data_IF_065682211949
#
_entry.id   IF_065682211949
#
_cell.length_a   1.000
_cell.length_b   1.000
_cell.length_c   1.000
_cell.angle_alpha   90.00
_cell.angle_beta   90.00
_cell.angle_gamma   90.00
#
_symmetry.space_group_name_H-M   'P 1'
#
loop_
_entity.id
_entity.type
_entity.pdbx_description
1 polymer ?
#
# COMPACT_ATOMS: atom_id res chain seq x y z
N UNK A 1 80.22 29.99 53.35
CA UNK A 1 80.86 30.70 52.21
C UNK A 1 80.52 29.10 50.93
N UNK A 2 80.13 30.08 50.06
CA UNK A 2 80.62 30.43 48.74
C UNK A 2 82.09 29.28 48.67
N UNK A 3 82.43 29.05 47.40
CA UNK A 3 82.72 29.17 45.47
C UNK A 3 82.94 27.72 45.26
N UNK A 4 82.61 27.07 44.68
CA UNK A 4 82.42 26.98 42.37
C UNK A 4 83.61 27.98 42.50
N UNK A 5 84.25 27.49 41.46
CA UNK A 5 83.86 27.09 39.39
C UNK A 5 85.84 26.33 39.69
N UNK A 6 85.63 25.75 38.45
CA UNK A 6 85.18 25.25 37.38
C UNK A 6 86.23 24.03 36.94
N UNK A 7 86.42 23.18 35.68
CA UNK A 7 85.80 23.67 33.88
C UNK A 7 86.46 22.04 32.96
N UNK A 8 86.30 22.06 32.15
CA UNK A 8 86.71 21.13 31.01
C UNK A 8 85.83 19.78 31.23
N UNK A 9 84.78 19.56 30.71
CA UNK A 9 84.78 18.97 28.62
C UNK A 9 85.85 17.95 28.04
N UNK A 10 85.42 16.91 27.86
CA UNK A 10 84.34 17.21 26.22
C UNK A 10 83.40 16.11 26.42
N UNK A 11 82.44 15.65 25.03
CA UNK A 11 81.22 14.90 24.67
C UNK A 11 81.64 13.55 24.54
N UNK A 12 80.73 12.42 24.67
CA UNK A 12 79.37 12.42 24.08
C UNK A 12 78.50 11.69 24.82
N UNK A 13 76.95 10.96 24.77
CA UNK A 13 76.42 11.06 23.25
C UNK A 13 74.97 10.97 23.36
N UNK A 14 74.14 11.78 22.44
CA UNK A 14 72.45 11.58 22.99
C UNK A 14 72.04 10.24 21.79
N UNK A 15 71.27 9.38 22.55
CA UNK A 15 69.98 8.59 22.02
C UNK A 15 68.82 9.25 22.74
N UNK A 16 68.49 9.98 21.95
CA UNK A 16 66.96 10.37 22.05
C UNK A 16 66.06 9.43 21.03
N UNK A 17 65.38 7.96 22.31
CA UNK A 17 64.30 7.48 21.99
C UNK A 17 63.02 8.10 22.59
N UNK A 18 62.46 9.47 21.93
CA UNK A 18 61.10 9.66 21.84
C UNK A 18 60.07 8.55 21.73
N UNK A 19 59.56 8.37 22.59
CA UNK A 19 58.34 7.06 22.22
C UNK A 19 57.26 8.01 22.28
N UNK A 20 57.22 8.36 21.09
CA UNK A 20 55.65 8.66 20.86
C UNK A 20 54.48 7.88 20.64
N UNK A 21 53.74 7.85 22.16
CA UNK A 21 52.88 6.83 22.34
C UNK A 21 51.10 7.98 21.73
N UNK A 22 51.19 7.49 20.65
CA UNK A 22 50.51 7.93 19.69
C UNK A 22 49.08 6.94 20.24
N UNK A 23 47.96 7.69 21.15
CA UNK A 23 46.61 7.07 21.67
C UNK A 23 46.31 6.86 20.66
N UNK A 24 46.04 5.53 20.39
CA UNK A 24 44.92 5.26 18.92
C UNK A 24 43.54 5.38 19.87
N UNK A 25 42.86 6.45 19.67
CA UNK A 25 41.76 6.78 20.41
C UNK A 25 40.74 6.61 19.40
N UNK A 26 40.13 5.03 19.45
CA UNK A 26 39.34 4.30 19.06
C UNK A 26 38.06 4.85 19.57
N UNK A 27 37.33 5.93 18.86
CA UNK A 27 36.20 6.54 19.52
C UNK A 27 35.17 5.01 19.53
N UNK A 28 34.28 4.70 21.02
CA UNK A 28 33.72 3.77 20.70
C UNK A 28 32.84 3.59 19.60
N UNK A 29 32.39 2.37 19.13
CA UNK A 29 31.51 2.22 17.95
C UNK A 29 29.70 3.00 18.18
N UNK A 30 29.76 2.94 19.65
CA UNK A 30 28.59 3.51 19.58
C UNK A 30 28.10 4.96 20.40
N UNK A 31 29.61 5.67 19.68
CA UNK A 31 29.87 7.45 19.94
C UNK A 31 29.72 7.44 18.83
N UNK A 32 28.46 7.14 17.53
CA UNK A 32 27.90 8.72 16.52
C UNK A 32 27.40 9.62 16.89
N UNK A 33 27.94 10.68 16.09
CA UNK A 33 27.09 11.89 15.95
C UNK A 33 25.36 11.73 15.65
N UNK A 34 24.73 12.58 16.21
CA UNK A 34 23.38 12.31 16.37
C UNK A 34 22.60 12.40 15.22
N UNK A 35 23.46 13.39 14.10
CA UNK A 35 23.15 13.09 12.38
C UNK A 35 23.09 12.15 11.86
N UNK A 36 24.54 11.15 12.22
CA UNK A 36 24.27 10.18 11.84
C UNK A 36 23.45 9.03 12.21
N UNK A 37 23.18 9.10 13.53
CA UNK A 37 22.36 7.92 14.31
C UNK A 37 20.93 8.07 13.19
N UNK A 38 20.58 9.16 13.38
CA UNK A 38 19.04 9.76 12.90
C UNK A 38 19.25 9.40 11.03
N UNK A 39 20.38 9.86 10.05
CA UNK A 39 20.25 8.97 9.14
C UNK A 39 20.52 7.69 8.65
N UNK A 40 21.13 6.50 9.76
CA UNK A 40 20.89 5.38 9.62
C UNK A 40 19.07 5.22 9.99
N UNK A 41 18.45 5.46 10.83
CA UNK A 41 17.67 5.39 10.89
C UNK A 41 16.33 5.29 10.09
N UNK A 42 16.59 7.08 9.31
CA UNK A 42 15.86 6.91 8.38
C UNK A 42 15.63 6.34 7.34
N UNK A 43 16.80 5.63 7.24
CA UNK A 43 17.10 4.09 6.30
C UNK A 43 16.54 2.87 6.53
N UNK A 44 16.16 2.66 7.96
CA UNK A 44 15.58 1.71 8.18
C UNK A 44 14.45 1.36 8.31
N UNK A 45 13.54 0.04 7.91
CA UNK A 45 12.67 0.13 8.38
C UNK A 45 12.01 -0.21 10.43
N UNK A 46 10.90 0.33 10.29
CA UNK A 46 10.57 0.42 11.18
C UNK A 46 11.13 -0.60 12.60
N UNK A 47 10.42 -1.78 12.39
CA UNK A 47 10.91 -2.95 13.80
C UNK A 47 12.77 -2.75 13.69
N UNK A 48 13.31 -2.52 12.41
CA UNK A 48 15.07 -2.44 12.65
C UNK A 48 15.16 -1.18 13.19
N UNK A 49 14.39 -0.22 13.45
CA UNK A 49 14.34 1.42 14.01
C UNK A 49 14.55 1.11 15.60
N UNK A 50 13.47 0.26 16.20
CA UNK A 50 12.60 -0.46 17.66
C UNK A 50 14.13 -1.17 17.75
N UNK A 51 14.43 -1.90 17.27
CA UNK A 51 15.76 -2.88 17.38
C UNK A 51 17.33 -1.79 17.51
N UNK A 52 17.62 -0.67 16.65
CA UNK A 52 18.52 0.03 16.92
C UNK A 52 18.55 0.64 17.87
N UNK A 53 17.19 1.37 18.50
CA UNK A 53 17.03 1.99 19.37
C UNK A 53 17.49 1.32 20.64
N UNK A 54 16.61 0.14 20.61
CA UNK A 54 17.59 -0.72 22.33
C UNK A 54 19.08 -1.29 22.62
N UNK A 55 19.81 -0.82 21.35
CA UNK A 55 21.28 -0.97 21.00
C UNK A 55 21.79 -0.27 22.37
N UNK A 56 21.69 1.10 22.68
CA UNK A 56 22.39 1.53 24.30
C UNK A 56 21.62 2.59 24.16
N UNK A 57 21.60 3.03 25.17
CA UNK A 57 20.72 4.77 25.77
C UNK A 57 20.71 5.87 24.91
N UNK A 58 22.12 6.18 24.73
CA UNK A 58 22.64 7.52 23.53
C UNK A 58 21.49 7.19 22.08
N UNK A 59 21.99 5.87 21.42
CA UNK A 59 20.97 5.72 20.38
C UNK A 59 19.19 5.60 20.38
N UNK A 60 19.27 4.97 21.95
CA UNK A 60 17.29 5.42 22.29
C UNK A 60 16.89 7.41 22.31
N UNK A 61 17.81 7.98 23.00
CA UNK A 61 17.58 9.33 23.41
C UNK A 61 17.51 9.76 21.92
N UNK A 62 18.03 9.40 20.84
CA UNK A 62 17.80 10.45 19.65
C UNK A 62 16.45 10.11 19.19
N UNK A 63 15.60 11.60 18.59
CA UNK A 63 14.48 11.42 18.22
C UNK A 63 13.77 10.37 17.38
N UNK A 64 12.72 10.25 17.39
CA UNK A 64 11.73 9.47 16.57
C UNK A 64 12.01 10.09 15.29
N UNK A 65 12.75 9.24 14.43
CA UNK A 65 12.86 9.85 13.01
C UNK A 65 12.06 8.85 12.04
N UNK A 66 11.15 9.24 10.69
CA UNK A 66 10.66 8.79 9.85
C UNK A 66 11.36 7.57 9.50
N UNK A 67 10.17 6.37 9.63
CA UNK A 67 11.03 5.02 8.91
C UNK A 67 11.12 5.09 7.56
N UNK A 68 12.39 4.51 7.01
CA UNK A 68 11.99 4.00 5.60
C UNK A 68 10.78 3.51 5.15
N UNK A 69 10.17 3.46 3.58
CA UNK A 69 9.12 3.51 3.39
C UNK A 69 8.75 1.62 3.37
N UNK A 70 7.97 1.34 3.99
CA UNK A 70 7.41 0.06 3.76
C UNK A 70 6.63 -0.40 2.96
N UNK A 71 6.62 -1.72 2.52
CA UNK A 71 5.89 -2.33 1.43
C UNK A 71 4.73 -2.34 1.79
N UNK A 72 3.76 -2.84 1.43
CA UNK A 72 2.28 -2.86 1.48
C UNK A 72 2.73 -4.42 2.31
N UNK A 73 1.84 -5.19 3.14
CA UNK A 73 1.71 -6.05 4.22
C UNK A 73 0.74 -7.03 3.74
N UNK A 74 0.18 -8.47 3.44
CA UNK A 74 -0.47 -8.76 2.63
C UNK A 74 -1.62 -9.38 3.74
N UNK A 75 -2.55 -9.04 4.13
CA UNK A 75 -3.82 -9.01 5.00
C UNK A 75 -4.40 -10.21 4.73
N UNK A 76 -4.68 -11.38 5.34
CA UNK A 76 -5.65 -12.66 5.14
C UNK A 76 -6.57 -12.71 6.38
N UNK A 77 -7.60 -13.07 5.69
CA UNK A 77 -8.52 -13.86 6.81
C UNK A 77 -9.24 -15.05 6.50
N UNK A 78 -8.83 -16.03 7.49
CA UNK A 78 -9.27 -17.32 7.74
C UNK A 78 -10.84 -17.63 7.78
N UNK A 79 -11.02 -18.42 8.12
CA UNK A 79 -11.88 -19.43 7.89
C UNK A 79 -13.61 -18.95 8.19
N UNK A 80 -13.25 -18.12 6.44
CA UNK A 80 -14.81 -17.44 6.19
C UNK A 80 -15.45 -16.49 7.39
N UNK A 81 -14.64 -15.81 8.25
CA UNK A 81 -14.70 -15.22 9.28
C UNK A 81 -13.95 -13.43 9.41
N UNK A 82 -14.01 -13.00 9.87
CA UNK A 82 -13.81 -11.67 9.96
C UNK A 82 -13.21 -11.28 11.79
N UNK A 83 -13.11 -12.64 12.20
CA UNK A 83 -13.31 -12.37 13.77
C UNK A 83 -11.49 -12.32 13.79
N UNK A 84 -10.86 -12.92 13.02
CA UNK A 84 -9.35 -12.51 12.99
C UNK A 84 -8.71 -12.48 11.69
N UNK A 85 -7.43 -11.95 11.51
CA UNK A 85 -6.80 -12.16 10.29
C UNK A 85 -5.51 -11.65 10.48
N UNK A 86 -4.22 -12.89 9.73
CA UNK A 86 -2.98 -12.26 9.48
C UNK A 86 -2.59 -10.85 7.90
N UNK A 87 -1.55 -10.48 8.63
CA UNK A 87 -0.76 -9.68 8.42
C UNK A 87 0.35 -10.40 8.38
N UNK A 88 0.80 -10.54 7.03
CA UNK A 88 2.27 -11.20 6.78
C UNK A 88 2.90 -9.90 5.96
N UNK A 89 4.01 -9.63 6.45
CA UNK A 89 5.32 -8.76 6.05
C UNK A 89 6.23 -9.56 4.90
N UNK A 90 6.21 -8.68 3.76
CA UNK A 90 7.41 -9.54 2.47
C UNK A 90 8.97 -9.07 2.64
N UNK A 91 9.36 -8.64 3.61
CA UNK A 91 10.85 -8.02 4.02
C UNK A 91 10.92 -9.56 4.89
N UNK A 92 10.65 -9.25 6.27
CA UNK A 92 10.97 -9.97 7.36
C UNK A 92 10.53 -11.50 7.29
N UNK A 93 9.56 -11.68 6.76
CA UNK A 93 8.88 -12.82 6.23
C UNK A 93 8.06 -13.78 7.50
N UNK A 94 7.62 -12.40 8.10
CA UNK A 94 7.05 -12.71 9.17
C UNK A 94 5.21 -12.52 9.40
N UNK A 95 4.53 -12.83 10.16
CA UNK A 95 3.06 -13.23 10.03
C UNK A 95 2.65 -12.19 11.20
N UNK A 96 1.82 -11.83 11.69
CA UNK A 96 1.10 -10.99 12.79
C UNK A 96 -0.10 -11.72 13.29
N UNK A 97 -0.70 -12.11 13.93
CA UNK A 97 -1.78 -12.32 14.19
C UNK A 97 -2.74 -11.12 14.36
N UNK A 98 -4.33 -10.56 14.23
CA UNK A 98 -4.82 -10.06 14.77
C UNK A 98 -5.84 -10.56 15.12
N UNK A 99 -6.51 -10.17 16.50
CA UNK A 99 -7.99 -10.88 16.68
C UNK A 99 -8.35 -9.45 16.79
N UNK A 100 -9.53 -9.43 16.16
CA UNK A 100 -10.35 -8.37 15.36
C UNK A 100 -11.50 -8.35 16.41
N UNK A 101 -11.80 -7.36 17.64
CA UNK A 101 -12.93 -6.80 18.48
C UNK A 101 -14.11 -6.15 17.79
N UNK A 102 -14.35 -5.54 16.90
CA UNK A 102 -14.91 -4.56 16.30
C UNK A 102 -15.69 -5.10 14.98
N UNK A 103 -14.78 -5.38 14.05
CA UNK A 103 -15.14 -6.63 12.28
C UNK A 103 -16.06 -7.78 12.93
N UNK A 104 -15.47 -8.44 13.90
CA UNK A 104 -16.09 -9.99 14.18
C UNK A 104 -17.73 -10.31 13.88
N UNK A 105 -18.37 -9.24 14.25
CA UNK A 105 -19.77 -9.22 14.47
C UNK A 105 -20.80 -9.05 12.66
N UNK A 106 -19.63 -8.66 11.72
CA UNK A 106 -20.39 -8.33 10.69
C UNK A 106 -20.27 -9.46 9.70
N UNK A 107 -21.49 -9.49 8.98
CA UNK A 107 -21.24 -10.80 8.12
C UNK A 107 -20.33 -10.76 6.92
N UNK A 108 -19.62 -11.66 7.07
CA UNK A 108 -18.53 -12.53 6.30
C UNK A 108 -19.07 -12.64 4.92
N UNK A 109 -19.94 -13.45 4.99
CA UNK A 109 -20.65 -13.54 3.27
C UNK A 109 -21.30 -12.31 2.55
N UNK A 110 -21.09 -12.43 1.56
CA UNK A 110 -21.63 -11.42 0.60
C UNK A 110 -20.47 -10.10 0.89
N UNK A 111 -19.45 -9.65 1.57
CA UNK A 111 -18.80 -8.73 1.70
C UNK A 111 -17.92 -8.61 0.49
N UNK A 112 -17.73 -7.87 0.67
CA UNK A 112 -16.54 -7.49 -0.70
C UNK A 112 -15.64 -5.87 -0.13
N UNK A 113 -14.40 -6.38 -0.41
CA UNK A 113 -13.48 -4.93 0.12
C UNK A 113 -13.37 -4.16 -1.35
N UNK A 114 -13.16 -3.17 -1.10
CA UNK A 114 -13.19 -2.30 -2.75
C UNK A 114 -12.10 -1.08 -2.97
N UNK A 115 -11.26 -1.09 -1.71
CA UNK A 115 -9.76 -0.17 -1.98
C UNK A 115 -9.30 -0.29 -0.58
N UNK A 116 -8.01 0.47 -0.45
CA UNK A 116 -6.93 0.38 0.48
C UNK A 116 -6.05 1.87 0.33
N UNK A 117 -5.87 2.90 1.44
CA UNK A 117 -5.04 3.79 1.53
C UNK A 117 -4.53 3.96 3.05
N UNK A 118 -3.32 3.77 3.28
CA UNK A 118 -2.43 4.09 4.26
C UNK A 118 -3.35 3.18 5.71
N UNK A 119 -3.18 1.86 5.65
CA UNK A 119 -3.63 0.98 6.36
C UNK A 119 -5.18 1.02 6.82
N UNK A 120 -5.79 1.59 5.65
CA UNK A 120 -7.74 1.46 6.07
C UNK A 120 -8.15 0.94 4.68
N UNK A 121 -9.25 0.45 5.03
CA UNK A 121 -10.12 -0.80 3.93
C UNK A 121 -11.35 0.10 4.00
N UNK A 122 -11.99 0.12 2.59
CA UNK A 122 -13.49 0.41 2.05
C UNK A 122 -14.01 -0.96 2.56
N UNK A 123 -14.93 -1.37 2.91
CA UNK A 123 -15.36 -2.72 2.93
C UNK A 123 -17.18 -2.51 3.23
N UNK A 124 -17.89 -3.04 1.70
CA UNK A 124 -19.02 -3.00 2.02
C UNK A 124 -19.79 -4.54 2.69
N UNK A 125 -21.24 -4.30 2.83
CA UNK A 125 -22.08 -5.35 2.93
C UNK A 125 -23.33 -5.86 2.37
N UNK A 126 -23.81 -6.84 2.56
CA UNK A 126 -25.16 -6.54 2.14
C UNK A 126 -25.87 -6.20 0.64
N UNK A 127 -25.28 -7.25 -0.08
CA UNK A 127 -25.14 -6.92 -1.36
C UNK A 127 -24.70 -5.92 -2.20
N UNK A 128 -23.76 -4.91 -1.02
CA UNK A 128 -23.05 -3.65 -1.32
C UNK A 128 -24.44 -2.37 -1.20
N UNK A 129 -25.18 -2.60 0.28
CA UNK A 129 -26.02 -1.60 0.31
C UNK A 129 -25.40 -1.01 1.47
N UNK A 130 -24.63 -1.52 2.17
CA UNK A 130 -23.89 -1.22 3.34
C UNK A 130 -22.49 -0.85 3.22
N UNK A 131 -21.60 0.04 3.95
CA UNK A 131 -20.21 0.46 3.78
C UNK A 131 -19.47 0.87 5.21
N UNK A 132 -18.40 0.40 5.58
CA UNK A 132 -17.68 0.79 6.04
C UNK A 132 -15.92 1.09 6.33
N UNK A 133 -15.87 1.74 6.32
CA UNK A 133 -14.17 1.75 7.01
C UNK A 133 -13.77 1.26 7.90
N UNK A 134 -12.47 0.72 7.77
CA UNK A 134 -12.19 -0.09 8.46
C UNK A 134 -10.67 -0.62 8.82
N UNK A 135 -9.72 -0.01 9.88
CA UNK A 135 -8.16 -0.77 10.15
C UNK A 135 -7.98 -1.49 11.06
N UNK A 136 -7.42 -2.60 11.01
CA UNK A 136 -6.56 -3.99 11.54
C UNK A 136 -5.80 -3.16 12.20
N UNK A 137 -5.18 -2.21 12.27
CA UNK A 137 -4.06 -1.51 13.05
C UNK A 137 -4.49 -1.12 14.29
N UNK A 138 -5.46 -0.18 13.87
CA UNK A 138 -6.63 0.54 15.34
C UNK A 138 -7.41 -0.53 15.88
N UNK A 139 -8.04 -1.33 14.57
CA UNK A 139 -8.75 -1.99 14.99
C UNK A 139 -10.54 -1.24 15.30
N UNK A 140 -10.54 0.00 14.37
CA UNK A 140 -11.03 1.15 14.30
C UNK A 140 -12.00 0.65 13.32
N UNK A 141 -13.45 0.77 14.02
CA UNK A 141 -14.55 1.18 12.26
C UNK A 141 -15.53 2.64 12.32
N UNK A 142 -15.22 3.01 11.20
CA UNK A 142 -16.61 4.07 10.81
C UNK A 142 -17.33 3.47 9.79
N UNK A 143 -18.65 3.47 11.11
CA UNK A 143 -19.74 2.98 9.37
C UNK A 143 -20.40 4.78 8.36
N UNK A 144 -20.69 4.12 7.41
CA UNK A 144 -21.54 5.34 6.80
C UNK A 144 -23.02 4.74 7.10
N UNK A 145 -23.98 5.70 6.37
CA UNK A 145 -25.64 6.00 6.68
C UNK A 145 -25.74 4.65 5.67
N UNK A 146 -26.43 3.41 5.54
CA UNK A 146 -26.60 2.13 5.02
C UNK A 146 -27.96 3.15 3.90
N UNK A 147 -27.80 3.04 2.41
CA UNK A 147 -28.54 3.67 1.47
C UNK A 147 -29.12 2.91 1.05
N UNK A 148 -30.42 2.84 0.82
CA UNK A 148 -31.80 2.24 0.47
C UNK A 148 -32.11 2.04 -0.82
N UNK A 149 -31.32 1.28 -2.15
CA UNK A 149 -31.13 1.07 -3.21
C UNK A 149 -31.64 -0.18 -3.61
N UNK A 150 -33.18 -0.09 -4.04
CA UNK A 150 -33.50 -1.31 -4.66
C UNK A 150 -32.43 -2.54 -5.10
N UNK A 151 -31.89 -3.53 -5.03
CA UNK A 151 -30.70 -4.63 -4.46
C UNK A 151 -31.19 -5.12 -6.38
N UNK A 152 -32.28 -5.00 -6.46
CA UNK A 152 -33.22 -5.72 -8.33
C UNK A 152 -32.69 -4.56 -9.09
N UNK A 153 -32.51 -3.07 -8.72
CA UNK A 153 -32.90 -2.40 -9.99
C UNK A 153 -30.72 -1.42 -10.38
N UNK A 154 -30.29 -1.64 -9.12
CA UNK A 154 -28.89 -1.81 -9.54
C UNK A 154 -28.18 -2.51 -9.11
N UNK A 155 -26.28 -2.15 -9.25
CA UNK A 155 -25.37 -2.47 -8.54
C UNK A 155 -24.41 -1.67 -8.45
N UNK A 156 -23.53 -1.91 -7.19
CA UNK A 156 -22.16 -1.26 -6.95
C UNK A 156 -21.13 -2.13 -8.18
N UNK A 157 -20.51 -0.70 -8.98
CA UNK A 157 -19.21 -1.55 -10.07
C UNK A 157 -18.40 -0.83 -9.67
N UNK A 158 -17.99 0.53 -8.64
CA UNK A 158 -16.73 0.66 -8.34
C UNK A 158 -17.31 1.33 -6.90
N UNK A 159 -15.71 1.23 -5.38
CA UNK A 159 -16.32 2.05 -4.95
C UNK A 159 -14.45 2.39 -4.40
N UNK A 160 -14.77 2.86 -3.85
CA UNK A 160 -13.00 3.86 -3.42
C UNK A 160 -13.04 5.30 -2.45
N UNK A 161 -11.32 5.75 -2.20
CA UNK A 161 -12.34 7.13 -0.97
C UNK A 161 -10.68 7.45 -1.27
N UNK A 162 -10.82 8.77 -1.04
CA UNK A 162 -10.13 9.99 -1.57
C UNK A 162 -8.54 9.77 -0.37
N UNK A 163 -8.61 9.24 0.54
CA UNK A 163 -7.95 9.80 1.26
C UNK A 163 -8.16 8.80 3.02
N UNK A 164 -7.15 8.30 4.06
CA UNK A 164 -7.50 8.28 5.32
C UNK A 164 -8.57 8.70 5.87
N UNK A 165 -9.16 8.54 6.75
CA UNK A 165 -10.80 9.13 7.43
C UNK A 165 -9.98 10.02 8.48
N UNK A 166 -8.76 9.95 8.66
CA UNK A 166 -8.16 11.30 9.87
C UNK A 166 -7.81 12.69 9.36
N UNK A 167 -8.32 12.54 7.84
CA UNK A 167 -8.07 13.72 6.96
C UNK A 167 -9.45 14.41 6.92
N UNK A 168 -10.02 15.47 6.85
CA UNK A 168 -11.16 16.04 6.98
C UNK A 168 -11.44 16.38 5.06
N UNK A 169 -10.74 16.19 4.41
CA UNK A 169 -10.97 15.94 2.78
C UNK A 169 -11.18 14.30 2.40
N UNK A 170 -11.15 13.64 3.47
CA UNK A 170 -11.78 11.98 3.16
C UNK A 170 -13.34 12.31 2.41
N UNK A 171 -13.36 11.66 1.41
CA UNK A 171 -14.60 11.79 0.69
C UNK A 171 -14.66 9.84 0.21
N UNK A 172 -15.26 9.29 0.49
CA UNK A 172 -15.77 8.17 0.34
C UNK A 172 -16.95 8.46 -1.46
N UNK A 173 -16.52 7.27 -2.30
CA UNK A 173 -16.80 7.48 -4.04
C UNK A 173 -17.28 5.90 -4.02
N UNK A 174 -18.89 6.22 -4.69
CA UNK A 174 -19.57 5.02 -5.13
C UNK A 174 -20.21 5.11 -5.91
N UNK A 175 -20.04 4.04 -7.05
CA UNK A 175 -20.46 4.27 -8.36
C UNK A 175 -21.36 3.06 -8.56
N UNK A 176 -22.58 3.38 -8.89
CA UNK A 176 -23.54 2.61 -9.16
C UNK A 176 -23.92 2.36 -10.55
N UNK A 177 -24.15 1.47 -11.14
CA UNK A 177 -25.03 0.93 -12.34
C UNK A 177 -26.72 0.49 -12.50
N UNK A 178 -27.31 0.88 -13.12
CA UNK A 178 -28.71 0.10 -13.31
C UNK A 178 -28.68 -1.42 -13.93
N UNK A 179 -29.11 -2.19 -13.16
CA UNK A 179 -29.12 -3.49 -14.09
C UNK A 179 -30.09 -3.29 -14.85
N UNK A 180 -30.86 -2.47 -15.08
CA UNK A 180 -31.90 -2.39 -16.63
C UNK A 180 -31.45 -0.84 -17.29
N UNK A 181 -30.37 -0.53 -16.79
CA UNK A 181 -30.18 0.91 -17.62
C UNK A 181 -28.44 0.99 -17.70
N UNK A 182 -28.13 0.86 -19.25
CA UNK A 182 -26.44 0.75 -19.16
C UNK A 182 -25.86 2.10 -19.55
N UNK A 183 -26.89 3.07 -19.59
CA UNK A 183 -26.91 4.35 -19.81
C UNK A 183 -26.88 5.31 -18.92
N UNK A 184 -27.06 5.04 -17.22
CA UNK A 184 -27.37 5.91 -16.46
C UNK A 184 -26.15 5.68 -15.63
N UNK A 185 -25.35 6.84 -15.20
CA UNK A 185 -24.26 6.28 -13.95
C UNK A 185 -24.88 6.90 -12.68
N UNK A 186 -25.17 6.44 -11.81
CA UNK A 186 -24.99 6.93 -10.15
C UNK A 186 -24.47 7.21 -9.11
N UNK A 187 -23.70 8.11 -8.86
CA UNK A 187 -22.94 8.66 -8.22
C UNK A 187 -22.79 8.82 -6.96
N UNK A 188 -22.91 8.30 -5.79
CA UNK A 188 -23.24 8.13 -3.96
C UNK A 188 -21.27 8.82 -3.30
N UNK A 189 -21.47 10.02 -3.10
CA UNK A 189 -20.63 10.93 -2.26
C UNK A 189 -20.73 10.96 -0.75
N UNK A 190 -19.57 10.73 0.38
CA UNK A 190 -19.87 10.78 1.58
C UNK A 190 -18.81 10.84 2.34
N UNK A 191 -18.90 11.90 3.65
CA UNK A 191 -17.38 11.99 4.12
C UNK A 191 -17.71 11.12 5.77
N UNK A 192 -16.76 10.77 6.30
CA UNK A 192 -16.58 10.93 7.41
C UNK A 192 -17.22 11.59 8.61
N UNK A 193 -18.67 10.81 9.18
CA UNK A 193 -19.25 12.24 10.00
C UNK A 193 -20.22 12.66 8.94
N UNK A 194 -20.52 12.36 7.81
CA UNK A 194 -21.68 12.63 7.08
C UNK A 194 -23.25 11.92 7.55
N UNK A 195 -24.71 12.60 8.30
CA UNK A 195 -25.48 11.68 8.10
C UNK A 195 -26.53 11.07 7.10
N UNK A 196 -25.76 11.80 5.81
CA UNK A 196 -26.70 11.05 4.81
C UNK A 196 -25.57 11.02 3.23
N UNK A 197 -26.03 10.33 2.22
CA UNK A 197 -24.78 10.44 1.06
C UNK A 197 -25.58 11.34 -0.03
N UNK A 198 -24.74 12.16 -0.54
CA UNK A 198 -24.97 12.87 -1.90
C UNK A 198 -25.00 12.24 -3.06
N UNK A 199 -26.45 12.25 -3.75
CA UNK A 199 -26.37 11.26 -4.54
C UNK A 199 -26.72 12.14 -5.66
N UNK A 200 -25.94 11.62 -6.99
CA UNK A 200 -26.14 12.23 -8.23
C UNK A 200 -26.59 11.09 -9.52
N UNK A 201 -27.24 11.48 -10.38
CA UNK A 201 -27.34 10.75 -11.60
C UNK A 201 -26.46 11.67 -12.99
N UNK A 202 -26.41 10.84 -14.00
CA UNK A 202 -25.57 10.88 -14.98
C UNK A 202 -25.79 10.18 -16.22
N UNK A 203 -26.60 10.57 -17.32
CA UNK A 203 -27.06 10.06 -18.37
C UNK A 203 -25.59 9.96 -19.39
N UNK A 204 -25.18 8.63 -19.52
CA UNK A 204 -24.02 9.08 -20.70
C UNK A 204 -24.63 7.97 -22.26
N UNK A 205 -24.06 8.59 -23.08
CA UNK A 205 -24.30 8.41 -24.89
C UNK A 205 -23.59 6.85 -25.65
N UNK A 206 -22.99 6.73 -24.48
CA UNK A 206 -22.18 5.42 -24.76
C UNK A 206 -22.09 4.36 -23.63
N UNK A 207 -22.10 2.94 -23.44
CA UNK A 207 -21.91 1.88 -21.99
C UNK A 207 -21.09 2.03 -21.51
N UNK A 208 -20.54 2.23 -20.45
CA UNK A 208 -19.39 2.52 -19.29
C UNK A 208 -19.64 1.02 -18.86
N UNK A 209 -19.39 -0.01 -19.31
CA UNK A 209 -18.55 -1.38 -18.97
C UNK A 209 -17.68 -1.25 -17.94
N UNK A 210 -17.68 -0.88 -16.92
CA UNK A 210 -16.82 -0.96 -15.67
C UNK A 210 -15.30 -2.06 -15.82
N UNK A 211 -14.30 -2.17 -15.76
CA UNK A 211 -13.50 -3.45 -14.88
C UNK A 211 -13.24 -2.67 -13.41
N UNK A 212 -13.37 -3.14 -12.49
CA UNK A 212 -13.86 -3.14 -10.92
C UNK A 212 -13.30 -2.47 -9.70
N UNK A 213 -11.70 -1.47 -10.65
CA UNK A 213 -10.97 -0.77 -9.85
C UNK A 213 -10.47 0.24 -10.71
N UNK A 214 -10.52 0.94 -9.66
CA UNK A 214 -10.91 2.41 -10.02
C UNK A 214 -9.45 3.16 -9.03
N UNK A 215 -8.84 4.80 -9.18
CA UNK A 215 -8.33 6.00 -8.30
C UNK A 215 -8.58 7.04 -8.04
N UNK A 216 -8.37 7.05 -6.73
CA UNK A 216 -8.12 8.87 -7.09
C UNK A 216 -6.95 9.42 -7.01
N UNK A 217 -6.85 10.76 -7.39
CA UNK A 217 -5.35 11.21 -8.38
C UNK A 217 -5.98 12.58 -8.31
N UNK A 218 -5.69 13.66 -7.66
CA UNK A 218 -5.29 15.21 -7.50
C UNK A 218 -6.97 15.98 -7.81
N UNK A 219 -7.90 15.89 -7.54
CA UNK A 219 -9.00 16.19 -7.39
C UNK A 219 -10.66 15.23 -7.36
N UNK A 220 -9.91 14.03 -8.43
CA UNK A 220 -11.06 13.09 -9.45
C UNK A 220 -10.81 11.63 -8.84
N UNK A 221 -11.78 11.25 -9.77
CA UNK A 221 -11.81 9.84 -8.48
C UNK A 221 -11.80 9.17 -10.48
N UNK A 222 -11.29 8.04 -10.68
CA UNK A 222 -10.73 7.89 -12.20
C UNK A 222 -11.37 5.99 -12.20
N UNK A 223 -12.22 5.79 -13.25
CA UNK A 223 -12.37 4.32 -13.67
C UNK A 223 -12.03 3.83 -14.44
N UNK A 224 -11.78 2.59 -14.95
CA UNK A 224 -11.16 2.47 -16.45
C UNK A 224 -12.38 1.13 -17.13
N UNK A 225 -12.88 1.58 -17.92
CA UNK A 225 -13.51 0.84 -18.75
C UNK A 225 -12.53 -0.76 -19.27
N UNK A 226 -13.74 -1.55 -19.46
CA UNK A 226 -13.07 -2.92 -20.40
C UNK A 226 -12.33 -2.60 -21.37
N UNK A 227 -12.91 -1.48 -22.15
CA UNK A 227 -12.34 -1.46 -23.45
C UNK A 227 -11.47 -0.05 -22.92
N UNK A 228 -9.99 -0.48 -23.02
CA UNK A 228 -8.83 0.84 -21.95
C UNK A 228 -8.47 1.95 -22.43
N UNK A 229 -9.43 2.30 -24.21
CA UNK A 229 -9.23 3.53 -24.05
C UNK A 229 -10.70 4.72 -23.57
N UNK A 230 -11.26 3.88 -22.83
CA UNK A 230 -12.60 4.81 -22.66
C UNK A 230 -12.25 5.06 -20.91
N UNK A 231 -11.93 6.29 -20.40
CA UNK A 231 -11.81 6.68 -18.89
C UNK A 231 -12.82 7.55 -18.24
N UNK A 232 -13.61 7.13 -17.31
CA UNK A 232 -14.66 7.57 -16.80
C UNK A 232 -13.81 8.65 -15.54
N UNK A 233 -13.97 9.56 -15.12
CA UNK A 233 -13.93 10.66 -14.55
C UNK A 233 -14.51 11.43 -13.84
N UNK A 234 -14.73 11.65 -12.54
CA UNK A 234 -15.62 12.28 -11.23
C UNK A 234 -14.93 13.36 -11.01
N UNK A 235 -14.96 14.24 -11.26
CA UNK A 235 -15.00 16.05 -10.56
C UNK A 235 -15.41 16.08 -9.21
N UNK A 236 -14.22 16.20 -8.01
CA UNK A 236 -15.23 16.00 -6.93
C UNK A 236 -15.48 17.60 -6.81
N UNK A 237 -14.95 18.37 -7.07
CA UNK A 237 -15.30 19.93 -6.53
C UNK A 237 -16.23 20.54 -7.32
N UNK A 238 -16.62 20.14 -8.93
CA UNK A 238 -17.66 20.36 -9.49
C UNK A 238 -19.06 19.28 -9.43
N UNK A 239 -18.59 18.44 -8.79
CA UNK A 239 -19.69 16.91 -8.49
C UNK A 239 -19.87 16.47 -10.20
N UNK A 240 -19.20 16.58 -11.13
CA UNK A 240 -19.40 16.04 -12.59
C UNK A 240 -19.03 15.17 -12.78
N UNK A 241 -19.73 14.21 -13.86
CA UNK A 241 -18.75 13.28 -14.28
C UNK A 241 -18.75 13.53 -15.74
N UNK A 242 -17.73 12.88 -16.19
CA UNK A 242 -17.22 13.19 -17.76
C UNK A 242 -16.52 11.57 -18.12
N UNK A 243 -17.00 11.17 -19.31
CA UNK A 243 -16.52 10.32 -20.19
C UNK A 243 -15.50 10.51 -21.27
N UNK A 244 -14.22 10.12 -21.32
CA UNK A 244 -12.88 10.35 -22.31
C UNK A 244 -12.58 9.21 -23.12
N UNK A 245 -12.26 9.86 -24.29
CA UNK A 245 -11.96 8.99 -25.17
C UNK A 245 -10.66 8.65 -25.63
N UNK A 246 -9.40 8.00 -24.79
CA UNK A 246 -7.87 8.01 -24.65
C UNK A 246 -7.83 7.53 -25.78
N UNK A 247 -6.47 8.16 -26.80
CA UNK A 247 -5.94 6.94 -27.68
C UNK A 247 -5.01 6.14 -27.20
N UNK A 248 -4.68 4.83 -27.47
CA UNK A 248 -3.59 3.47 -26.77
C UNK A 248 -2.72 3.09 -28.04
N UNK A 249 -1.28 2.81 -27.45
CA UNK A 249 -0.55 2.15 -28.41
C UNK A 249 -0.90 0.74 -28.35
N UNK A 250 -1.83 -0.13 -28.01
CA UNK A 250 -2.59 -0.80 -28.52
C UNK A 250 -3.06 -1.34 -29.46
N UNK A 251 -3.55 -1.87 -30.22
CA UNK A 251 -4.15 -2.00 -31.41
C UNK A 251 -5.35 -2.46 -32.02
N UNK A 252 -6.10 -1.31 -31.73
CA UNK A 252 -7.47 -1.74 -31.56
C UNK A 252 -8.59 -1.38 -30.43
N UNK A 253 -9.80 -1.37 -30.30
CA UNK A 253 -10.85 -1.72 -29.09
C UNK A 253 -10.36 -3.27 -28.82
N UNK A 254 -9.32 -3.41 -28.04
CA UNK A 254 -9.23 -4.61 -27.31
C UNK A 254 -9.93 -4.54 -26.33
N UNK A 255 -11.25 -5.29 -25.98
CA UNK A 255 -11.57 -5.36 -24.75
C UNK A 255 -10.52 -6.49 -23.38
N UNK A 256 -9.91 -5.36 -23.14
CA UNK A 256 -9.09 -6.18 -21.82
C UNK A 256 -10.25 -6.04 -20.35
N UNK A 257 -10.44 -7.22 -20.19
CA UNK A 257 -11.21 -7.57 -18.56
C UNK A 257 -10.01 -7.51 -17.67
N UNK A 258 -10.78 -7.14 -16.13
CA UNK A 258 -9.45 -7.53 -15.32
C UNK A 258 -8.12 -6.67 -15.07
N UNK A 259 -8.45 -5.73 -15.54
CA UNK A 259 -7.42 -4.39 -15.46
C UNK A 259 -7.83 -3.61 -14.21
N UNK A 260 -6.98 -2.73 -13.29
CA UNK A 260 -6.41 -2.31 -12.47
C UNK A 260 -6.22 -0.82 -12.55
N UNK A 261 -6.67 0.26 -12.27
CA UNK A 261 -5.64 1.58 -12.08
C UNK A 261 -5.21 1.63 -10.83
N UNK A 262 -3.84 2.22 -10.85
CA UNK A 262 -2.85 2.67 -9.86
C UNK A 262 -2.62 4.18 -9.88
N UNK A 263 -2.16 4.77 -8.91
CA UNK A 263 -1.35 6.27 -9.18
C UNK A 263 -0.11 5.61 -9.13
N UNK A 264 0.81 6.85 -9.65
CA UNK A 264 2.07 6.75 -10.07
C UNK A 264 3.17 7.69 -10.27
N UNK A 265 3.17 8.38 -9.22
CA UNK A 265 3.40 9.79 -9.62
C UNK A 265 2.25 10.97 -9.77
N UNK A 266 1.46 10.66 -9.87
CA UNK A 266 0.20 11.06 -10.11
C UNK A 266 0.34 11.02 -12.04
N UNK A 267 0.67 10.57 -12.08
CA UNK A 267 0.36 9.54 -13.30
C UNK A 267 -0.57 8.24 -13.13
N UNK A 268 -1.55 7.66 -14.08
CA UNK A 268 -2.16 6.42 -13.71
C UNK A 268 -1.26 5.59 -14.89
N UNK A 269 -1.37 4.49 -13.89
CA UNK A 269 -1.01 3.29 -14.20
C UNK A 269 -2.46 1.87 -14.34
N UNK A 270 -2.37 1.78 -15.66
CA UNK A 270 -3.18 0.69 -16.31
C UNK A 270 -2.91 -0.70 -16.16
N UNK A 271 -2.98 -2.04 -15.04
CA UNK A 271 -2.07 -2.51 -15.08
C UNK A 271 -3.39 -4.15 -14.77
N UNK A 272 -2.99 -5.11 -16.12
CA UNK A 272 -3.25 -6.21 -15.72
C UNK A 272 -3.29 -7.40 -14.26
N UNK A 273 -4.20 -8.43 -13.74
CA UNK A 273 -4.28 -9.27 -13.23
C UNK A 273 -5.29 -10.76 -13.60
N UNK A 274 -3.78 -10.84 -13.22
CA UNK A 274 -4.35 -12.87 -13.93
C UNK A 274 -3.25 -12.54 -15.41
N UNK A 275 -3.43 -11.84 -16.14
CA UNK A 275 -2.61 -11.93 -17.16
C UNK A 275 -1.78 -11.22 -17.21
N UNK A 276 -0.65 -11.38 -18.67
CA UNK A 276 0.82 -10.84 -18.67
C UNK A 276 1.11 -9.75 -18.24
N UNK A 277 1.88 -9.60 -17.57
CA UNK A 277 1.92 -8.14 -16.45
C UNK A 277 3.35 -7.19 -17.19
N UNK A 278 3.50 -7.89 -18.51
CA UNK A 278 4.33 -7.18 -19.46
C UNK A 278 2.95 -5.86 -20.42
N UNK A 279 2.13 -6.07 -20.07
CA UNK A 279 0.71 -5.49 -20.56
C UNK A 279 0.80 -4.21 -20.02
N UNK A 280 1.38 -3.65 -19.07
CA UNK A 280 1.24 -2.12 -18.60
C UNK A 280 0.75 -1.37 -19.23
N UNK A 281 0.14 -0.56 -19.10
CA UNK A 281 -0.08 1.17 -19.96
C UNK A 281 0.30 2.31 -18.93
N UNK A 282 0.83 3.08 -19.18
CA UNK A 282 0.76 4.65 -18.55
C UNK A 282 0.33 5.48 -19.36
N UNK A 283 -0.99 6.67 -18.72
CA UNK A 283 -1.66 7.60 -19.16
C UNK A 283 -0.58 8.66 -18.15
N UNK A 284 0.16 9.18 -19.20
CA UNK A 284 0.39 10.40 -18.86
C UNK A 284 -0.59 11.81 -17.59
N UNK A 285 -0.24 12.79 -17.13
CA UNK A 285 -0.58 13.70 -16.18
C UNK A 285 -1.41 14.31 -17.63
N UNK A 286 -0.78 14.47 -19.01
CA UNK A 286 -1.91 15.34 -19.71
C UNK A 286 -2.68 14.51 -20.70
N UNK A 287 -2.80 13.50 -20.06
CA UNK A 287 -4.04 12.51 -20.58
C UNK A 287 -4.44 12.18 -22.08
N UNK A 288 -3.29 12.80 -23.11
CA UNK A 288 -3.00 12.32 -24.54
C UNK A 288 -2.79 10.87 -25.16
N UNK A 289 -2.66 10.36 -24.52
CA UNK A 289 -2.08 8.53 -24.63
C UNK A 289 -2.15 7.86 -23.85
N UNK A 290 -2.77 6.65 -23.95
CA UNK A 290 -1.92 5.60 -23.01
C UNK A 290 -0.96 5.03 -23.86
N UNK A 291 0.23 5.11 -23.16
CA UNK A 291 1.57 4.17 -23.60
C UNK A 291 1.76 2.90 -22.82
N UNK A 292 2.71 2.47 -23.88
CA UNK A 292 3.48 0.98 -23.00
C UNK A 292 4.32 1.37 -21.89
N UNK A 293 4.55 0.74 -20.72
CA UNK A 293 4.96 0.93 -19.87
C UNK A 293 6.50 -0.11 -19.08
N UNK A 294 7.31 -0.03 -19.70
CA UNK A 294 8.34 -1.04 -19.23
C UNK A 294 9.74 -1.24 -18.00
N UNK A 295 8.87 -0.51 -17.39
CA UNK A 295 10.20 -0.15 -15.86
C UNK A 295 9.81 0.38 -14.40
N UNK A 296 9.41 -0.44 -13.74
CA UNK A 296 8.94 0.77 -12.25
C UNK A 296 10.02 0.91 -11.76
N UNK A 297 11.52 1.12 -12.51
CA UNK A 297 12.75 1.40 -11.31
C UNK A 297 13.04 0.50 -10.23
N UNK A 298 13.16 1.93 -9.25
CA UNK A 298 12.88 0.95 -8.12
C UNK A 298 11.74 0.42 -7.21
N UNK A 299 10.58 0.81 -7.60
CA UNK A 299 9.30 0.81 -7.28
C UNK A 299 8.59 -0.76 -7.33
N UNK A 300 7.51 -1.07 -6.90
CA UNK A 300 6.87 -2.35 -6.92
C UNK A 300 5.15 -2.09 -7.01
N UNK A 301 4.90 -2.53 -7.95
CA UNK A 301 2.98 -2.75 -7.71
C UNK A 301 3.02 -3.96 -6.73
N UNK A 302 1.83 -3.88 -5.92
CA UNK A 302 0.79 -4.56 -5.01
C UNK A 302 -0.43 -4.93 -5.34
N UNK A 303 -0.66 -5.67 -6.44
CA UNK A 303 -2.09 -6.26 -6.87
C UNK A 303 -3.17 -7.19 -6.13
N UNK A 304 -4.28 -7.13 -5.78
CA UNK A 304 -5.48 -8.19 -5.41
C UNK A 304 -6.43 -7.72 -6.33
N UNK A 305 -7.64 -8.70 -5.95
CA UNK A 305 -8.40 -8.65 -6.92
C UNK A 305 -9.02 -7.45 -7.24
N UNK A 306 -9.07 -6.27 -5.69
CA UNK A 306 -9.87 -4.91 -6.00
C UNK A 306 -8.72 -4.10 -5.69
N UNK A 307 -7.66 -4.07 -5.27
CA UNK A 307 -7.02 -2.95 -4.96
C UNK A 307 -5.51 -2.92 -5.80
N UNK A 308 -5.39 -2.25 -6.29
CA UNK A 308 -3.54 -2.14 -6.52
C UNK A 308 -3.02 -0.96 -6.07
N UNK A 309 -1.64 -1.54 -5.13
CA UNK A 309 -0.90 -0.31 -4.64
C UNK A 309 0.65 -0.05 -5.17
N UNK A 310 1.01 1.27 -5.42
CA UNK A 310 2.50 1.28 -5.71
C UNK A 310 3.46 1.40 -4.69
N UNK A 311 4.75 0.73 -4.38
CA UNK A 311 5.26 1.29 -3.11
C UNK A 311 6.66 1.68 -3.90
N UNK A 312 7.53 2.08 -3.23
CA UNK A 312 8.83 1.85 -3.19
C UNK A 312 9.60 0.82 -2.65
N UNK A 313 11.06 0.24 -3.29
CA UNK A 313 10.95 -1.35 -2.67
C UNK A 313 11.97 -0.95 -1.32
N UNK A 314 11.50 -1.49 -0.61
CA UNK A 314 12.32 -1.78 0.92
C UNK A 314 13.78 -2.42 1.27
N UNK A 315 14.61 -1.34 1.61
CA UNK A 315 15.78 -1.98 1.78
C UNK A 315 15.87 -3.55 2.39
N UNK A 316 16.54 -4.19 1.90
CA UNK A 316 16.67 -5.96 1.77
C UNK A 316 15.85 -6.46 1.73
N UNK A 317 14.51 -6.04 1.29
CA UNK A 317 13.58 -7.09 0.30
C UNK A 317 14.10 -7.57 -0.94
N UNK A 318 14.49 -7.27 -1.54
CA UNK A 318 14.96 -8.49 -2.60
C UNK A 318 14.23 -8.05 -3.90
N UNK A 319 13.04 -7.13 -3.53
CA UNK A 319 12.15 -7.09 -4.53
C UNK A 319 12.02 -5.63 -5.04
N UNK A 320 12.24 -5.23 -6.70
CA UNK A 320 12.24 -4.05 -7.15
C UNK A 320 11.86 -4.05 -9.01
N UNK A 321 11.40 -3.35 -8.97
CA UNK A 321 10.87 -3.39 -10.44
C UNK A 321 9.97 -4.37 -11.07
N UNK A 322 8.83 -4.50 -10.86
CA UNK A 322 8.27 -5.81 -10.73
C UNK A 322 6.70 -5.74 -9.98
N UNK A 323 5.95 -6.60 -10.70
CA UNK A 323 4.29 -7.05 -9.53
C UNK A 323 4.29 -7.55 -9.13
N UNK A 324 3.79 -7.95 -8.04
CA UNK A 324 3.00 -8.47 -6.81
C UNK A 324 1.56 -8.75 -7.43
N UNK A 325 1.04 -10.27 -7.76
CA UNK A 325 -0.50 -10.85 -7.78
C UNK A 325 -0.60 -11.53 -7.86
N UNK A 326 -1.70 -11.65 -7.78
CA UNK A 326 -2.85 -13.44 -7.35
C UNK A 326 -3.36 -13.85 -8.59
N UNK A 327 -3.60 -15.22 -8.89
CA UNK A 327 -3.84 -15.84 -9.60
C UNK A 327 -3.81 -17.30 -9.33
N UNK A 328 -5.13 -18.11 -9.37
CA UNK A 328 -4.85 -19.16 -9.43
C UNK A 328 -4.69 -20.09 -8.02
N UNK A 329 -5.26 -19.01 -7.04
CA UNK A 329 -5.17 -19.29 -5.53
C UNK A 329 -3.83 -19.13 -5.49
N UNK A 330 -2.38 -18.39 -6.42
CA UNK A 330 -1.40 -18.54 -6.09
C UNK A 330 -0.45 -17.16 -6.05
N UNK A 331 0.54 -16.35 -5.48
CA UNK A 331 1.06 -15.61 -5.23
C UNK A 331 2.02 -15.48 -6.42
N UNK A 332 2.12 -14.72 -7.35
CA UNK A 332 3.00 -14.71 -8.17
C UNK A 332 3.60 -13.42 -8.19
N UNK A 333 5.36 -13.00 -8.66
CA UNK A 333 5.97 -11.99 -8.62
C UNK A 333 6.39 -11.84 -10.36
N UNK A 334 6.10 -10.91 -10.70
CA UNK A 334 6.67 -10.89 -12.29
C UNK A 334 7.92 -9.68 -11.80
N UNK A 335 9.29 -10.00 -12.41
CA UNK A 335 10.01 -8.54 -12.81
C UNK A 335 10.38 -8.71 -14.09
N UNK A 336 10.48 -7.32 -14.17
CA UNK A 336 10.41 -6.31 -15.61
C UNK A 336 12.24 -6.81 -15.80
N UNK A 337 13.18 -7.21 -15.01
CA UNK A 337 14.50 -6.86 -15.00
C UNK A 337 14.60 -8.24 -16.04
N UNK A 338 13.84 -9.55 -15.69
CA UNK A 338 14.11 -11.06 -15.84
C UNK A 338 13.32 -11.41 -16.94
N UNK A 339 12.21 -10.56 -17.19
CA UNK A 339 11.06 -10.86 -18.11
C UNK A 339 10.33 -12.25 -17.09
N UNK A 340 10.43 -12.65 -15.95
CA UNK A 340 10.01 -14.22 -16.05
C UNK A 340 9.30 -13.64 -14.48
N UNK A 341 8.08 -14.29 -14.10
CA UNK A 341 7.05 -14.77 -13.28
C UNK A 341 8.01 -15.78 -12.49
N UNK A 342 8.11 -15.50 -11.32
CA UNK A 342 8.08 -16.38 -9.99
C UNK A 342 6.82 -16.44 -9.13
N UNK A 343 6.96 -17.80 -8.24
CA UNK A 343 5.87 -17.86 -7.33
C UNK A 343 6.64 -17.84 -6.07
N UNK A 344 5.83 -17.03 -4.91
CA UNK A 344 6.54 -16.76 -3.49
C UNK A 344 6.01 -17.91 -3.18
N UNK A 345 6.68 -18.85 -2.91
CA UNK A 345 6.05 -20.74 -1.78
C UNK A 345 5.82 -19.71 -0.67
N UNK A 346 6.56 -18.89 0.32
CA UNK A 346 6.06 -18.51 1.46
C UNK A 346 4.83 -17.94 1.95
N UNK A 347 4.46 -16.77 0.93
CA UNK A 347 3.14 -16.79 1.22
C UNK A 347 2.08 -17.64 0.65
N UNK A 348 2.51 -18.32 -0.35
CA UNK A 348 1.75 -19.43 -0.61
C UNK A 348 1.38 -20.43 0.73
N UNK A 349 2.73 -20.84 1.44
CA UNK A 349 2.19 -21.66 2.93
C UNK A 349 1.94 -20.73 3.53
N UNK A 350 1.97 -19.42 4.19
CA UNK A 350 1.32 -18.75 4.80
C UNK A 350 -0.64 -18.36 4.71
N UNK A 351 -0.94 -18.49 3.16
CA UNK A 351 -2.35 -18.72 3.11
C UNK A 351 -2.83 -19.85 2.82
N UNK A 352 -2.05 -21.08 3.12
CA UNK A 352 -2.53 -22.53 3.16
C UNK A 352 -2.57 -23.29 4.72
N UNK A 353 -1.61 -22.78 5.59
CA UNK A 353 -1.44 -22.77 6.97
C UNK A 353 -2.53 -23.03 7.83
N UNK A 354 -3.64 -23.38 7.65
CA UNK A 354 -4.69 -23.68 8.98
C UNK A 354 -5.78 -24.65 7.69
N UNK A 355 -5.94 -25.54 7.64
CA UNK A 355 -7.08 -26.40 7.88
C UNK A 355 -8.11 -25.93 6.35
N UNK A 356 -7.38 -25.21 5.59
CA UNK A 356 -8.28 -24.51 4.39
C UNK A 356 -8.01 -25.50 3.51
N UNK A 357 -9.24 -26.54 3.10
CA UNK A 357 -10.35 -26.97 2.15
C UNK A 357 -9.49 -26.22 0.73
N UNK A 358 -9.51 -26.56 -0.19
CA UNK A 358 -8.77 -26.36 -1.53
C UNK A 358 -10.04 -25.18 -2.17
N UNK A 359 -10.51 -23.59 -1.44
CA UNK A 359 -10.84 -22.70 -1.87
C UNK A 359 -11.35 -22.68 -3.66
N UNK A 360 -12.10 -22.51 -3.69
CA UNK A 360 -12.68 -22.80 -5.42
C UNK A 360 -12.36 -21.29 -6.05
N UNK A 361 -11.71 -21.15 -7.10
CA UNK A 361 -11.16 -19.81 -7.23
C UNK A 361 -12.14 -18.87 -8.27
N UNK A 362 -13.21 -19.26 -8.22
CA UNK A 362 -14.50 -19.19 -9.24
C UNK A 362 -15.65 -18.17 -8.07
N UNK A 363 -15.06 -18.36 -7.22
CA UNK A 363 -16.08 -17.15 -5.90
C UNK A 363 -16.12 -15.74 -6.44
N UNK A 364 -16.82 -15.00 -6.94
CA UNK A 364 -16.32 -13.97 -7.54
C UNK A 364 -15.79 -12.48 -6.48
N UNK A 365 -16.15 -12.83 -4.95
CA UNK A 365 -16.03 -11.58 -4.33
C UNK A 365 -14.99 -12.14 -3.20
N UNK A 366 -13.99 -12.05 -3.52
CA UNK A 366 -12.64 -12.04 -2.75
C UNK A 366 -12.09 -10.99 -1.70
N UNK A 367 -13.15 -11.61 -0.57
CA UNK A 367 -12.92 -10.98 0.85
C UNK A 367 -11.47 -11.26 1.69
N UNK A 368 -11.53 -12.07 1.30
CA UNK A 368 -10.84 -13.06 2.25
C UNK A 368 -8.65 -12.37 2.00
N UNK A 369 -8.49 -12.48 1.31
CA UNK A 369 -7.14 -11.46 1.07
C UNK A 369 -6.89 -10.15 0.35
N UNK A 370 -6.37 -9.09 0.71
CA UNK A 370 -5.63 -8.17 0.03
C UNK A 370 -4.53 -7.34 0.09
N UNK A 371 -3.62 -6.31 -0.22
CA UNK A 371 -2.59 -5.70 0.38
C UNK A 371 -3.14 -4.72 0.37
N UNK A 372 -2.57 -4.19 1.74
CA UNK A 372 -2.31 -3.01 2.45
C UNK A 372 -1.17 -2.30 3.42
N UNK A 373 -1.20 -0.89 2.72
CA UNK A 373 0.20 -0.35 3.62
C UNK A 373 0.40 -0.35 4.72
N UNK A 374 1.04 -0.49 6.08
CA UNK A 374 1.35 -0.51 7.40
C UNK A 374 1.07 0.90 8.51
N UNK A 375 0.14 0.77 8.91
CA UNK A 375 0.11 2.04 9.81
C UNK A 375 1.15 1.67 11.07
N UNK A 376 2.38 2.29 10.44
CA UNK A 376 3.67 1.73 11.63
C UNK A 376 3.71 2.36 12.78
N UNK A 377 3.18 3.99 13.20
CA UNK A 377 3.30 3.87 14.63
C UNK A 377 2.03 3.43 15.74
N UNK A 378 1.15 3.00 15.22
CA UNK A 378 0.12 2.67 16.35
C UNK A 378 0.27 1.05 16.69
N UNK A 379 1.37 0.41 15.73
CA UNK A 379 1.60 -1.02 16.28
C UNK A 379 1.80 -0.94 17.69
N UNK A 380 3.19 0.22 17.99
CA UNK A 380 3.55 0.19 19.65
C UNK A 380 2.27 0.45 20.35
N UNK A 381 1.27 0.77 20.70
CA UNK A 381 0.58 1.34 21.18
C UNK A 381 -0.47 0.12 21.65
N UNK A 382 -0.35 -0.60 20.96
CA UNK A 382 -1.15 -1.64 21.70
C UNK A 382 -0.40 -3.21 21.74
N UNK A 383 0.52 -3.14 21.72
CA UNK A 383 1.98 -4.04 21.82
C UNK A 383 2.67 -3.52 23.41
N UNK A 384 2.72 -1.94 23.43
CA UNK A 384 3.05 -1.92 25.10
C UNK A 384 1.96 -2.11 25.91
N UNK A 385 0.43 -2.69 25.41
CA UNK A 385 -0.61 -2.66 26.40
C UNK A 385 -0.14 -4.16 26.71
N UNK A 386 0.27 -5.08 26.50
CA UNK A 386 0.29 -6.37 26.64
C UNK A 386 1.72 -7.04 27.11
N UNK A 387 2.35 -6.46 28.02
CA UNK A 387 3.31 -6.64 28.54
C UNK A 387 3.45 -6.04 30.00
#
# INVERSE_FOLDING_TARGET
>A
MRKRRSSVVDIPIEKRRRSTRLHDYKRPWFDLPVELVECIMGKLLFTDQVCFRSVCKRWRSVRRVKPAKQIPWLLIWHNKSFASCKLYDPVYKKTLTIHNTCLKDFPYSGAVIWSSIKGWLLISFHDNSSFILYSPFTNEIIQFPPFDHCIKDFYTSAAMFSSPPSSPDCIIFIKLHGRNSTQSIFIKTCRPGDSSWTSKNFNINQLFLDSNVGVYNDGFFYCINNNIRILGTYNVALQTWTVLDIPSTLPGNVFVYHRRLVEYGGELLSVPYGDNPETILRLPRTQESWVQFDSLGDRVIFISNTIGLVSDSAPKSGIKNGVYSFSDGKPKYYSFKSRKTHYDRRIYKAITTEDSVMIPICDKNFCNMTWIEPIVQEIEDQSSRSV
#
